data_IF_584928774973
#
_entry.id   IF_584928774973
#
_cell.length_a   1.000
_cell.length_b   1.000
_cell.length_c   1.000
_cell.angle_alpha   90.00
_cell.angle_beta   90.00
_cell.angle_gamma   90.00
#
_symmetry.space_group_name_H-M   'P 1'
#
loop_
_entity.id
_entity.type
_entity.pdbx_description
1 polymer ?
#
# COMPACT_ATOMS: atom_id res chain seq x y z
N UNK A 1 -2.51 -35.88 44.76
CA UNK A 1 -2.63 -34.40 44.90
C UNK A 1 -0.83 -33.29 44.50
N UNK A 2 -1.42 -33.09 43.34
CA UNK A 2 0.01 -32.38 43.31
C UNK A 2 -0.64 -30.69 42.82
N UNK A 3 0.37 -29.91 43.47
CA UNK A 3 -0.06 -28.05 43.05
C UNK A 3 -0.18 -27.43 41.62
N UNK A 4 -0.79 -27.32 41.17
CA UNK A 4 -0.60 -25.85 40.27
C UNK A 4 0.44 -25.30 40.59
N UNK A 5 1.57 -25.13 39.28
CA UNK A 5 2.01 -24.06 39.06
C UNK A 5 1.80 -23.22 38.07
N UNK A 6 1.28 -22.34 37.95
CA UNK A 6 0.76 -21.07 37.63
C UNK A 6 1.86 -19.62 37.56
N UNK A 7 2.64 -19.73 36.56
CA UNK A 7 3.07 -18.68 36.12
C UNK A 7 3.27 -18.45 34.78
N UNK A 8 2.30 -17.72 34.41
CA UNK A 8 1.84 -16.87 33.21
C UNK A 8 2.84 -15.48 33.33
N UNK A 9 4.00 -15.68 32.21
CA UNK A 9 5.08 -14.80 31.82
C UNK A 9 4.51 -14.23 30.78
N UNK A 10 3.43 -13.13 30.81
CA UNK A 10 2.96 -11.96 29.94
C UNK A 10 4.29 -10.91 29.86
N UNK A 11 4.96 -10.23 29.10
CA UNK A 11 5.84 -9.10 28.47
C UNK A 11 6.33 -9.40 27.15
N UNK A 12 5.71 -8.01 25.73
CA UNK A 12 5.95 -8.68 24.89
C UNK A 12 6.50 -7.54 24.83
N UNK A 13 8.14 -7.87 24.98
CA UNK A 13 9.34 -6.35 24.86
C UNK A 13 8.97 -5.95 23.71
N UNK A 14 8.51 -4.15 23.79
CA UNK A 14 8.99 -3.51 22.29
C UNK A 14 10.66 -3.33 21.98
N UNK A 15 10.71 -4.63 21.39
CA UNK A 15 12.32 -4.48 21.07
C UNK A 15 12.07 -3.81 19.68
N UNK A 16 12.28 -2.87 19.92
CA UNK A 16 12.51 -2.03 18.25
C UNK A 16 13.82 -1.86 18.16
N UNK A 17 14.50 -2.78 17.01
CA UNK A 17 15.48 -2.82 16.21
C UNK A 17 15.56 -1.92 15.63
N UNK A 18 16.57 -0.77 15.60
CA UNK A 18 16.83 0.57 15.48
C UNK A 18 17.80 -0.30 14.30
N UNK A 19 17.78 -0.41 12.81
CA UNK A 19 18.52 -1.23 12.11
C UNK A 19 18.99 -0.17 11.14
N UNK A 20 19.96 0.75 11.45
CA UNK A 20 20.57 1.84 10.60
C UNK A 20 20.54 1.23 8.60
N UNK A 21 20.24 2.45 8.42
CA UNK A 21 21.17 2.52 6.71
C UNK A 21 20.98 1.04 5.61
N UNK A 22 19.75 0.85 5.22
CA UNK A 22 19.83 1.31 3.68
C UNK A 22 19.08 2.29 3.30
N UNK A 23 19.66 4.24 3.17
CA UNK A 23 18.70 4.56 1.86
C UNK A 23 17.95 3.44 0.98
N UNK A 24 17.01 3.83 1.31
CA UNK A 24 15.84 3.13 0.33
C UNK A 24 16.00 3.62 -0.61
N UNK A 25 16.45 3.22 -1.75
CA UNK A 25 16.52 3.75 -2.98
C UNK A 25 15.52 4.16 -3.17
N UNK A 26 14.96 5.62 -3.14
CA UNK A 26 13.68 6.41 -3.13
C UNK A 26 13.36 6.44 -4.38
N UNK A 27 12.49 5.47 -4.29
CA UNK A 27 11.71 5.01 -6.31
C UNK A 27 11.14 6.38 -6.38
N UNK A 28 11.10 7.33 -7.31
CA UNK A 28 10.75 8.38 -8.01
C UNK A 28 9.35 8.43 -8.15
N UNK A 29 8.71 6.90 -6.97
CA UNK A 29 7.58 6.99 -7.30
C UNK A 29 7.19 7.16 -5.99
N UNK A 30 7.89 7.11 -4.57
CA UNK A 30 8.07 7.26 -3.85
C UNK A 30 7.11 8.51 -2.77
N UNK A 31 7.76 9.53 -3.59
CA UNK A 31 7.32 10.62 -3.34
C UNK A 31 5.78 10.90 -3.30
N UNK A 32 4.99 9.96 -4.75
CA UNK A 32 3.70 9.84 -4.79
C UNK A 32 3.15 9.34 -4.23
N UNK A 33 3.64 7.83 -3.84
CA UNK A 33 2.90 6.64 -3.46
C UNK A 33 3.02 6.55 -1.43
N UNK A 34 3.54 7.92 -0.98
CA UNK A 34 3.62 7.55 0.96
C UNK A 34 4.22 6.62 0.81
N UNK A 35 5.43 6.20 0.32
CA UNK A 35 6.88 5.83 0.28
C UNK A 35 6.39 3.69 0.25
N UNK A 36 5.54 3.74 -0.87
CA UNK A 36 4.61 2.39 -1.16
C UNK A 36 5.75 1.43 -1.31
N UNK A 37 7.06 1.54 -2.28
CA UNK A 37 7.98 1.11 -3.02
C UNK A 37 9.24 0.74 -1.58
N UNK A 38 9.43 1.68 -0.92
CA UNK A 38 10.17 1.26 0.41
C UNK A 38 9.55 0.94 1.79
N UNK A 39 7.85 0.55 1.62
CA UNK A 39 7.35 -0.26 2.74
C UNK A 39 8.42 -1.54 3.01
N UNK A 40 8.80 -1.88 3.81
CA UNK A 40 9.84 -3.20 4.73
C UNK A 40 8.58 -4.35 4.74
N UNK A 41 7.59 -3.87 4.78
CA UNK A 41 6.05 -5.00 4.54
C UNK A 41 4.96 -4.29 3.49
N UNK A 42 4.31 -6.08 2.80
CA UNK A 42 3.40 -5.86 2.02
C UNK A 42 2.51 -5.38 2.82
N UNK A 43 1.90 -5.31 3.98
CA UNK A 43 0.84 -4.62 5.03
C UNK A 43 1.04 -2.89 4.87
N UNK A 44 2.02 -2.42 5.16
CA UNK A 44 2.24 -1.16 4.95
C UNK A 44 2.44 -0.57 3.83
N UNK A 45 2.98 -1.10 2.67
CA UNK A 45 2.35 -1.12 1.24
C UNK A 45 1.45 -1.01 0.75
N UNK A 46 0.63 -1.38 0.96
CA UNK A 46 -0.83 -1.47 0.88
C UNK A 46 -1.43 0.02 1.77
N UNK A 47 -1.13 0.17 2.73
CA UNK A 47 -1.45 1.06 3.68
C UNK A 47 -1.41 2.59 3.10
N UNK A 48 0.03 2.53 2.44
CA UNK A 48 0.25 3.97 1.65
C UNK A 48 -0.10 3.94 0.11
N UNK A 49 -0.15 2.77 -0.31
CA UNK A 49 -1.31 2.99 -1.55
C UNK A 49 -2.89 3.14 -1.51
N UNK A 50 -3.13 2.76 -0.23
CA UNK A 50 -4.75 2.85 0.03
C UNK A 50 -4.91 4.69 0.24
N UNK A 51 -3.72 5.16 1.25
CA UNK A 51 -3.90 6.55 1.50
C UNK A 51 -3.08 7.87 0.49
N UNK A 52 -2.38 7.20 -0.80
CA UNK A 52 -2.28 7.56 -2.28
C UNK A 52 -3.73 7.64 -2.71
N UNK A 53 -4.05 6.63 -2.76
CA UNK A 53 -5.43 6.88 -3.72
C UNK A 53 -6.40 7.47 -2.93
N UNK A 54 -7.01 7.69 -1.82
CA UNK A 54 -7.64 8.91 -1.53
C UNK A 54 -7.19 9.92 -1.35
N UNK A 55 -5.85 10.78 -1.94
CA UNK A 55 -5.56 11.89 -2.44
C UNK A 55 -6.13 12.02 -4.38
N UNK A 56 -6.85 10.93 -4.58
CA UNK A 56 -7.09 11.40 -5.89
C UNK A 56 -6.02 11.66 -7.07
N UNK A 57 -4.85 10.53 -7.07
CA UNK A 57 -4.23 10.34 -8.01
C UNK A 57 -4.33 10.40 -9.72
N UNK A 58 -3.30 11.26 -10.17
CA UNK A 58 -3.75 11.05 -11.71
C UNK A 58 -3.82 9.89 -12.79
N UNK A 59 -4.65 9.33 -13.53
CA UNK A 59 -4.85 7.66 -13.88
C UNK A 59 -3.31 7.79 -14.66
N UNK A 60 -2.54 8.32 -15.32
CA UNK A 60 -1.27 8.50 -15.61
C UNK A 60 0.03 7.56 -13.90
N UNK A 61 0.08 8.13 -13.06
CA UNK A 61 0.34 7.89 -11.86
C UNK A 61 -0.20 6.52 -11.45
N UNK A 62 -1.19 6.13 -11.26
CA UNK A 62 -2.37 5.16 -11.30
C UNK A 62 -1.16 4.18 -11.79
N UNK A 63 -1.28 4.57 -13.62
CA UNK A 63 -0.85 2.93 -14.38
C UNK A 63 0.71 3.14 -14.06
N UNK A 64 1.41 4.21 -13.86
CA UNK A 64 3.04 3.89 -13.44
C UNK A 64 3.18 2.91 -12.30
N UNK A 65 2.40 3.34 -11.20
CA UNK A 65 2.45 2.63 -10.39
C UNK A 65 2.22 1.45 -9.82
N UNK A 66 1.10 0.58 -10.81
CA UNK A 66 0.32 -0.46 -11.02
C UNK A 66 1.59 -1.12 -12.01
N UNK A 67 2.26 -0.80 -12.69
CA UNK A 67 3.07 -1.33 -13.90
C UNK A 67 4.46 -1.81 -12.64
N UNK A 68 5.08 -0.95 -11.93
CA UNK A 68 6.10 -1.14 -10.80
C UNK A 68 5.36 -2.18 -9.90
N UNK A 69 4.35 -2.12 -9.32
CA UNK A 69 3.62 -3.18 -8.19
C UNK A 69 3.26 -4.38 -9.09
N UNK A 70 2.74 -4.37 -10.12
CA UNK A 70 2.20 -5.46 -10.34
C UNK A 70 3.61 -7.06 -10.25
N UNK A 71 4.76 -7.09 -10.68
CA UNK A 71 5.78 -7.62 -10.67
C UNK A 71 6.18 -7.53 -9.03
N UNK A 72 5.78 -6.82 -8.23
CA UNK A 72 6.83 -6.50 -6.99
C UNK A 72 5.72 -7.04 -5.48
N UNK A 73 4.20 -6.70 -5.73
CA UNK A 73 3.28 -7.15 -5.05
C UNK A 73 2.04 -7.41 -5.61
N UNK A 74 1.48 -8.07 -5.68
CA UNK A 74 0.20 -8.55 -6.56
C UNK A 74 -1.70 -7.97 -5.82
N UNK A 75 -0.83 -7.76 -4.20
CA UNK A 75 -2.26 -7.59 -3.17
C UNK A 75 -2.06 -5.75 -3.14
N UNK A 76 -1.01 -5.37 -3.64
CA UNK A 76 -1.39 -3.60 -3.40
C UNK A 76 -1.30 -3.32 -4.99
N UNK A 77 -0.51 -4.27 -6.00
CA UNK A 77 -1.47 -3.92 -7.50
C UNK A 77 -2.72 -4.14 -7.69
N UNK A 78 -3.70 -5.07 -6.58
CA UNK A 78 -5.17 -5.10 -6.91
C UNK A 78 -5.75 -3.88 -6.73
N UNK A 79 -5.19 -3.38 -5.62
CA UNK A 79 -5.85 -1.91 -5.08
C UNK A 79 -5.93 -0.84 -6.15
N UNK A 80 -4.39 -0.97 -7.02
CA UNK A 80 -4.20 0.20 -7.97
C UNK A 80 -5.27 -0.45 -9.06
N UNK A 81 -5.24 -1.57 -9.49
CA UNK A 81 -6.22 -2.28 -10.55
C UNK A 81 -7.70 -1.36 -10.60
N UNK A 82 -8.32 -2.14 -9.28
CA UNK A 82 -9.67 -1.78 -9.00
C UNK A 82 -9.98 -0.12 -9.01
N UNK A 83 -9.35 0.82 -8.25
CA UNK A 83 -9.11 1.91 -8.59
C UNK A 83 -8.90 2.44 -9.77
N UNK A 84 -8.49 2.19 -10.79
CA UNK A 84 -8.66 2.20 -12.59
C UNK A 84 -9.81 1.83 -13.18
N UNK A 85 -9.94 0.36 -12.56
CA UNK A 85 -11.43 0.43 -13.18
C UNK A 85 -12.51 1.11 -12.44
N UNK A 86 -12.65 1.32 -11.23
CA UNK A 86 -13.60 2.38 -10.54
C UNK A 86 -13.46 3.68 -11.82
N UNK A 87 -12.48 4.26 -11.63
CA UNK A 87 -11.82 5.29 -12.68
C UNK A 87 -12.58 5.27 -13.55
N UNK A 88 -12.63 4.56 -14.91
CA UNK A 88 -12.66 4.38 -16.13
C UNK A 88 -14.59 3.79 -15.69
N UNK A 89 -14.70 3.02 -14.93
CA UNK A 89 -16.93 2.72 -14.87
C UNK A 89 -17.19 4.26 -14.93
N UNK A 90 -16.84 5.25 -13.73
CA UNK A 90 -17.18 6.44 -13.36
C UNK A 90 -16.93 7.57 -14.53
N UNK A 91 -15.60 7.23 -15.54
CA UNK A 91 -15.67 8.04 -16.95
C UNK A 91 -16.82 7.26 -17.62
N UNK A 92 -17.09 6.45 -17.99
CA UNK A 92 -18.01 5.98 -18.87
C UNK A 92 -19.28 6.35 -18.47
N UNK A 93 -19.79 6.69 -17.12
CA UNK A 93 -21.07 7.83 -16.97
C UNK A 93 -21.02 8.87 -17.04
N UNK A 94 -19.92 9.44 -16.59
CA UNK A 94 -19.55 11.33 -17.33
C UNK A 94 -19.29 11.49 -18.86
N UNK A 95 -18.72 10.06 -19.50
CA UNK A 95 -18.66 10.52 -21.34
C UNK A 95 -20.15 10.21 -21.68
N UNK A 96 -21.35 9.38 -21.36
CA UNK A 96 -22.33 9.71 -21.63
C UNK A 96 -23.07 10.69 -21.55
N UNK A 97 -22.56 11.85 -20.28
CA UNK A 97 -23.49 12.80 -20.32
C UNK A 97 -22.51 14.04 -21.25
N UNK A 98 -21.54 13.48 -21.91
CA UNK A 98 -20.85 14.52 -22.57
C UNK A 98 -20.75 14.35 -24.57
N UNK A 99 -21.77 13.56 -24.62
CA UNK A 99 -21.74 13.22 -25.78
C UNK A 99 -23.64 12.60 -26.52
N UNK A 100 -23.99 13.91 -25.84
CA UNK A 100 -25.42 14.40 -25.96
C UNK A 100 -25.77 15.66 -26.32
#
# INVERSE_FOLDING_TARGET
MFPFSTLSKASPTPDAPVVSAKTPEVHPLDALTHGAFSAQTSGERMACIREWLASSPSNEQLQQVFKELSGKDKGAAKLLREKLDEIKRSKTQATIALEW
#
